data_IF_547541421976
#
_entry.id   IF_547541421976
#
_cell.length_a   1.000
_cell.length_b   1.000
_cell.length_c   1.000
_cell.angle_alpha   90.00
_cell.angle_beta   90.00
_cell.angle_gamma   90.00
#
_symmetry.space_group_name_H-M   'P 1'
#
loop_
_entity.id
_entity.type
_entity.pdbx_description
1 polymer ?
#
# COMPACT_ATOMS: atom_id res chain seq x y z
N UNK A 1 27.99 9.88 -26.44
CA UNK A 1 26.49 9.52 -26.11
C UNK A 1 26.43 9.14 -24.76
N UNK A 2 25.06 10.26 -24.09
CA UNK A 2 25.80 10.34 -22.58
C UNK A 2 24.36 8.77 -22.02
N UNK A 3 25.28 8.41 -21.24
CA UNK A 3 24.07 7.42 -20.53
C UNK A 3 23.78 7.70 -19.69
N UNK A 4 22.32 7.83 -19.32
CA UNK A 4 21.62 8.82 -18.52
C UNK A 4 19.91 8.42 -19.00
N UNK A 5 19.90 7.14 -18.19
CA UNK A 5 18.10 6.49 -18.38
C UNK A 5 17.40 5.64 -18.07
N UNK A 6 18.27 4.85 -16.90
CA UNK A 6 18.19 3.78 -16.11
C UNK A 6 17.81 4.74 -15.10
N UNK A 7 16.57 6.12 -14.47
CA UNK A 7 16.65 6.25 -12.89
C UNK A 7 15.57 5.32 -12.85
N UNK A 8 16.46 4.55 -11.67
CA UNK A 8 15.35 3.35 -10.80
C UNK A 8 14.02 4.24 -10.76
N UNK A 9 12.97 3.82 -11.17
CA UNK A 9 12.11 3.85 -10.72
C UNK A 9 11.45 3.54 -9.69
N UNK A 10 11.64 4.72 -8.36
CA UNK A 10 11.40 4.92 -7.26
C UNK A 10 10.33 5.43 -7.23
N UNK A 11 9.38 4.03 -7.24
CA UNK A 11 7.78 4.60 -6.33
C UNK A 11 7.52 4.92 -5.22
N UNK A 12 6.18 5.67 -4.75
CA UNK A 12 5.52 6.03 -3.60
C UNK A 12 5.35 4.74 -2.72
N UNK A 13 5.80 4.62 -1.71
CA UNK A 13 5.02 3.23 -0.89
C UNK A 13 3.27 3.58 -0.49
N UNK A 14 3.22 4.59 -0.94
CA UNK A 14 1.85 4.86 -0.34
C UNK A 14 0.45 4.63 -1.88
N UNK A 15 1.21 5.53 -2.98
CA UNK A 15 0.26 5.44 -4.05
C UNK A 15 1.52 5.19 -5.49
N UNK A 16 2.30 4.67 -5.43
CA UNK A 16 3.02 4.29 -6.69
C UNK A 16 3.14 4.78 -7.66
N UNK A 17 3.24 6.19 -7.79
CA UNK A 17 3.43 7.29 -8.56
C UNK A 17 5.10 7.76 -8.21
N UNK A 18 5.86 8.18 -9.09
CA UNK A 18 7.06 8.70 -9.01
C UNK A 18 7.35 9.60 -7.84
N UNK A 19 8.35 8.77 -7.02
CA UNK A 19 8.87 9.52 -5.62
C UNK A 19 10.14 10.00 -6.01
N UNK A 20 9.93 11.49 -5.50
CA UNK A 20 11.41 12.08 -5.34
C UNK A 20 12.34 12.05 -4.42
N UNK A 21 11.58 11.86 -3.39
CA UNK A 21 12.08 11.93 -2.05
C UNK A 21 12.46 10.51 -1.69
N UNK A 22 13.45 9.61 -0.99
CA UNK A 22 13.47 8.86 -0.34
C UNK A 22 13.41 8.99 1.21
N UNK A 23 13.10 8.71 2.58
CA UNK A 23 13.55 8.59 3.88
C UNK A 23 14.76 8.87 4.21
N UNK A 24 14.73 10.24 4.42
CA UNK A 24 15.96 10.63 5.14
C UNK A 24 16.75 9.96 5.78
N UNK A 25 16.11 8.67 6.86
CA UNK A 25 16.56 7.89 7.92
C UNK A 25 17.15 6.69 7.37
N UNK A 26 16.48 6.01 6.42
CA UNK A 26 17.06 4.88 6.22
C UNK A 26 17.72 4.81 4.73
N UNK A 27 17.22 5.36 3.94
CA UNK A 27 16.88 5.68 2.14
C UNK A 27 16.64 4.34 1.67
N UNK A 28 15.69 3.71 2.38
CA UNK A 28 14.88 2.92 1.65
C UNK A 28 13.76 3.07 1.61
N UNK A 29 12.61 3.69 2.24
CA UNK A 29 11.43 4.02 1.47
C UNK A 29 11.02 5.34 0.77
N UNK A 30 10.20 5.54 -0.41
CA UNK A 30 10.18 6.28 -1.29
C UNK A 30 8.94 7.16 -0.94
N UNK A 31 8.62 8.21 -1.17
CA UNK A 31 7.35 9.01 -0.98
C UNK A 31 7.32 10.08 -2.17
N UNK A 32 6.35 10.44 -2.51
CA UNK A 32 6.01 11.51 -3.55
C UNK A 32 5.76 12.82 -2.52
N UNK A 33 4.99 12.76 -1.53
CA UNK A 33 5.38 13.94 -0.91
C UNK A 33 5.50 13.58 0.67
N UNK A 34 5.34 15.19 1.57
CA UNK A 34 5.29 14.09 3.06
C UNK A 34 4.29 14.16 3.71
N UNK A 35 3.26 14.30 3.28
CA UNK A 35 1.84 13.37 3.24
C UNK A 35 1.71 11.97 3.37
N UNK A 36 2.51 11.43 2.45
CA UNK A 36 2.52 10.07 2.16
C UNK A 36 3.99 9.85 2.94
N UNK A 37 4.50 10.41 3.16
CA UNK A 37 5.78 9.77 4.21
C UNK A 37 5.33 10.06 6.11
N UNK A 38 4.22 10.93 6.24
CA UNK A 38 3.75 11.44 7.39
C UNK A 38 2.49 10.16 7.66
N UNK A 39 1.90 9.77 6.98
CA UNK A 39 0.81 8.45 6.71
C UNK A 39 1.53 7.12 6.47
N UNK A 40 2.86 7.06 6.23
CA UNK A 40 3.85 5.67 6.47
C UNK A 40 3.88 5.79 7.48
N UNK A 41 4.46 6.79 8.29
CA UNK A 41 5.19 6.09 9.47
C UNK A 41 4.75 5.57 10.69
N UNK A 42 3.62 5.63 11.07
CA UNK A 42 3.42 4.61 12.15
C UNK A 42 3.81 3.06 11.54
N UNK A 43 3.72 2.77 10.84
CA UNK A 43 4.31 1.09 10.35
C UNK A 43 5.70 1.14 10.06
N UNK A 44 6.48 2.49 9.36
CA UNK A 44 7.66 2.43 8.92
C UNK A 44 8.66 2.95 10.52
N UNK A 45 8.48 3.36 11.09
CA UNK A 45 9.65 3.73 11.88
C UNK A 45 10.37 2.64 12.67
N UNK A 46 9.62 1.65 12.93
CA UNK A 46 10.63 0.45 13.34
C UNK A 46 11.36 -0.03 12.32
N UNK A 47 10.65 -0.36 11.61
CA UNK A 47 11.55 -0.72 10.31
C UNK A 47 12.67 0.16 10.01
N UNK A 48 12.72 1.32 9.91
CA UNK A 48 13.55 2.26 9.80
C UNK A 48 14.55 2.00 10.44
N UNK A 49 14.53 1.77 12.02
CA UNK A 49 15.85 1.52 12.19
C UNK A 49 16.07 0.62 12.23
N UNK A 50 15.24 -1.08 12.27
CA UNK A 50 15.84 -2.07 11.46
C UNK A 50 16.85 -1.91 10.37
N UNK A 51 16.39 -1.26 9.15
CA UNK A 51 17.31 -0.93 7.99
C UNK A 51 18.44 0.04 8.52
N UNK A 52 18.30 1.08 9.22
CA UNK A 52 19.18 1.77 9.71
C UNK A 52 20.82 0.78 10.24
N UNK A 53 20.12 0.32 11.29
CA UNK A 53 21.48 -0.87 12.02
C UNK A 53 22.03 -1.49 10.89
N UNK A 54 21.24 -2.61 9.86
CA UNK A 54 21.17 -2.98 8.54
C UNK A 54 22.72 -2.50 7.84
N UNK A 55 22.18 -1.29 7.22
CA UNK A 55 23.14 -0.19 7.26
C UNK A 55 24.47 0.11 7.44
N UNK A 56 24.58 0.26 8.80
CA UNK A 56 25.77 0.36 9.76
C UNK A 56 26.49 -0.72 9.99
N UNK A 57 25.98 -2.07 9.66
CA UNK A 57 26.91 -3.45 10.06
C UNK A 57 26.25 -3.69 11.26
N UNK A 58 25.26 -3.44 11.81
CA UNK A 58 25.10 -4.01 13.75
C UNK A 58 23.71 -4.72 13.55
N UNK A 59 24.36 -5.71 14.15
CA UNK A 59 23.00 -6.80 14.15
C UNK A 59 21.45 -6.32 14.09
N UNK A 60 20.70 -6.76 13.92
CA UNK A 60 19.46 -6.88 13.20
C UNK A 60 18.83 -8.10 13.60
N UNK A 61 17.20 -7.76 14.56
CA UNK A 61 16.86 -8.92 14.91
C UNK A 61 16.27 -9.76 13.56
N UNK A 62 16.25 -11.29 13.99
CA UNK A 62 15.82 -12.53 12.81
C UNK A 62 14.66 -11.92 11.98
N UNK A 63 14.64 -12.14 10.64
CA UNK A 63 13.69 -11.81 10.04
C UNK A 63 12.09 -12.63 10.69
N UNK A 64 12.15 -13.67 11.45
CA UNK A 64 11.02 -14.14 11.89
C UNK A 64 10.92 -13.68 13.29
N UNK A 65 11.56 -12.78 14.05
CA UNK A 65 11.05 -12.28 15.47
C UNK A 65 10.65 -10.83 15.34
N UNK A 66 10.13 -10.47 13.83
CA UNK A 66 9.44 -9.36 13.82
C UNK A 66 8.31 -9.56 12.30
N UNK A 67 7.44 -8.33 12.35
CA UNK A 67 6.57 -7.95 11.47
C UNK A 67 7.38 -7.75 10.30
N UNK A 68 7.52 -8.11 9.26
CA UNK A 68 8.09 -7.75 7.81
C UNK A 68 7.88 -6.47 7.15
N UNK A 69 6.21 -5.87 7.82
CA UNK A 69 5.72 -4.81 7.26
C UNK A 69 5.47 -3.37 7.98
N UNK A 70 5.75 -3.63 9.75
CA UNK A 70 5.56 -2.98 10.70
C UNK A 70 6.79 -3.11 11.61
N UNK A 71 7.53 -3.91 12.04
CA UNK A 71 8.63 -3.89 12.61
C UNK A 71 8.59 -4.47 14.05
N UNK A 72 7.03 -5.12 14.07
CA UNK A 72 6.74 -5.41 15.73
C UNK A 72 6.85 -6.69 15.87
N UNK A 73 7.93 -6.53 16.95
CA UNK A 73 8.42 -7.96 17.34
C UNK A 73 7.54 -8.26 18.40
N UNK A 74 7.23 -8.14 19.31
CA UNK A 74 6.04 -8.38 20.85
C UNK A 74 4.52 -8.52 20.60
N UNK A 75 4.04 -9.23 19.29
CA UNK A 75 2.95 -9.45 19.10
C UNK A 75 2.59 -10.85 18.87
N UNK A 76 1.24 -10.95 18.74
CA UNK A 76 1.03 -12.59 18.00
C UNK A 76 1.75 -12.12 16.62
N UNK A 77 2.48 -13.20 15.61
CA UNK A 77 2.72 -13.41 14.95
C UNK A 77 2.57 -14.14 13.68
N UNK A 78 2.20 -14.22 12.67
CA UNK A 78 2.13 -15.61 11.84
C UNK A 78 3.10 -15.55 10.54
N UNK A 79 3.45 -16.63 9.67
CA UNK A 79 3.44 -16.77 8.51
C UNK A 79 2.43 -16.23 7.75
N UNK A 80 2.95 -15.27 6.55
CA UNK A 80 1.98 -16.00 5.15
C UNK A 80 2.01 -16.76 4.67
N UNK A 81 1.07 -17.33 4.50
CA UNK A 81 0.51 -18.52 3.28
C UNK A 81 1.15 -18.03 1.90
N UNK A 82 0.78 -17.00 1.22
CA UNK A 82 1.21 -16.48 -0.03
C UNK A 82 2.81 -16.69 0.03
N UNK A 83 3.53 -16.37 1.14
CA UNK A 83 5.30 -15.99 0.45
C UNK A 83 5.65 -16.45 1.70
N UNK A 84 5.06 -16.96 2.46
CA UNK A 84 6.03 -17.76 4.01
C UNK A 84 6.63 -16.72 4.78
N UNK A 85 6.78 -15.27 4.88
CA UNK A 85 7.08 -14.50 5.92
C UNK A 85 6.10 -13.98 7.21
N UNK A 86 7.22 -13.46 7.88
CA UNK A 86 6.26 -13.30 8.82
C UNK A 86 5.80 -11.57 9.42
N UNK A 87 4.72 -11.88 9.59
CA UNK A 87 4.17 -10.34 9.63
C UNK A 87 2.77 -10.34 11.03
N UNK A 88 2.16 -9.37 11.26
CA UNK A 88 1.05 -9.77 12.48
C UNK A 88 0.35 -10.54 12.42
N UNK A 89 0.02 -10.90 13.44
CA UNK A 89 -1.23 -11.91 13.28
C UNK A 89 -2.42 -10.79 13.96
N UNK A 90 -3.14 -10.22 12.80
CA UNK A 90 -4.26 -8.97 13.18
C UNK A 90 -5.47 -9.13 12.14
N UNK A 91 -5.61 -10.32 11.53
CA UNK A 91 -6.63 -10.28 10.93
C UNK A 91 -8.14 -9.73 11.50
N UNK A 92 -8.36 -10.58 12.75
CA UNK A 92 -9.39 -10.75 13.27
C UNK A 92 -10.03 -9.52 14.10
N UNK A 93 -8.79 -8.24 14.11
CA UNK A 93 -9.09 -7.19 14.91
C UNK A 93 -9.09 -6.31 13.92
N UNK A 94 -9.46 -6.08 12.53
CA UNK A 94 -10.33 -5.09 11.96
C UNK A 94 -12.13 -5.08 12.49
N UNK A 95 -11.54 -4.09 12.84
CA UNK A 95 -13.34 -4.18 13.20
C UNK A 95 -14.24 -3.26 11.83
N UNK A 96 -15.43 -3.74 11.50
CA UNK A 96 -16.17 -3.48 10.05
C UNK A 96 -16.22 -2.29 10.05
N UNK A 97 -16.30 -1.41 8.99
CA UNK A 97 -16.43 -0.07 9.24
C UNK A 97 -15.50 1.11 9.51
N UNK A 98 -14.68 0.79 10.08
CA UNK A 98 -13.63 1.29 10.63
C UNK A 98 -12.42 1.62 9.44
N UNK A 99 -12.25 1.42 8.15
CA UNK A 99 -11.59 1.46 7.35
C UNK A 99 -9.93 1.97 8.06
N UNK A 100 -10.07 1.02 8.64
CA UNK A 100 -8.91 1.10 9.41
C UNK A 100 -7.35 0.74 8.99
N UNK A 101 -6.42 1.38 8.28
CA UNK A 101 -5.02 0.50 7.84
C UNK A 101 -4.15 -0.35 8.71
N UNK A 102 -4.59 -0.54 9.88
CA UNK A 102 -4.00 -0.54 10.95
C UNK A 102 -3.63 -2.61 10.70
N UNK A 103 -4.71 -3.46 10.33
CA UNK A 103 -4.24 -4.85 9.97
C UNK A 103 -3.05 -5.20 9.08
N UNK A 104 -1.67 -5.71 9.58
CA UNK A 104 -0.74 -6.01 8.71
C UNK A 104 -0.95 -7.19 7.47
N UNK A 105 -1.96 -7.98 8.64
CA UNK A 105 -2.42 -9.61 7.75
C UNK A 105 -2.93 -9.32 6.46
N UNK A 106 -4.24 -8.51 7.05
CA UNK A 106 -5.60 -8.05 5.97
C UNK A 106 -5.05 -7.30 4.76
N UNK A 107 -4.59 -6.27 5.12
CA UNK A 107 -4.03 -5.62 4.25
C UNK A 107 -3.08 -6.15 2.99
N UNK A 108 -1.89 -7.00 3.64
CA UNK A 108 -0.85 -8.02 2.70
C UNK A 108 -1.61 -8.89 2.07
N UNK A 109 -2.80 -9.11 2.49
CA UNK A 109 -3.72 -10.75 1.96
C UNK A 109 -4.45 -9.74 0.50
N UNK A 110 -5.18 -8.45 0.98
CA UNK A 110 -6.06 -7.87 0.04
C UNK A 110 -5.14 -7.12 -0.71
N UNK A 111 -3.86 -6.76 -0.73
CA UNK A 111 -3.55 -5.71 -1.43
C UNK A 111 -2.04 -5.87 -1.76
N UNK A 112 -1.28 -6.95 -1.84
CA UNK A 112 -0.11 -6.68 -2.46
C UNK A 112 -0.30 -8.51 -3.55
N UNK A 113 1.09 -8.21 -4.78
CA UNK A 113 1.14 -8.75 -5.81
C UNK A 113 1.15 -10.22 -5.17
N UNK A 114 1.68 -10.71 -4.14
CA UNK A 114 2.22 -12.11 -4.36
C UNK A 114 0.55 -12.97 -3.18
N UNK A 115 -0.13 -11.98 -2.97
CA UNK A 115 -1.04 -12.67 -2.23
C UNK A 115 -2.42 -13.06 -3.49
N UNK A 116 -2.64 -11.50 -4.28
CA UNK A 116 -2.92 -11.83 -5.15
C UNK A 116 -2.91 -13.05 -6.22
N UNK A 117 -1.79 -13.01 -6.31
CA UNK A 117 -0.98 -14.21 -6.88
C UNK A 117 -1.54 -15.57 -6.78
N UNK A 118 -1.38 -16.01 -5.24
CA UNK A 118 -1.79 -17.22 -4.54
C UNK A 118 -3.08 -17.22 -4.40
N UNK A 119 -3.67 -16.27 -4.31
CA UNK A 119 -5.29 -16.56 -4.11
C UNK A 119 -6.04 -16.80 -5.55
N UNK A 120 -5.65 -16.84 -6.38
CA UNK A 120 -5.77 -16.87 -7.89
C UNK A 120 -5.28 -18.04 -8.57
N UNK A 121 -4.19 -18.83 -7.94
CA UNK A 121 -3.73 -19.92 -8.25
C UNK A 121 -3.07 -19.81 -9.55
N UNK A 122 -2.67 -18.88 -9.65
CA UNK A 122 -1.76 -18.72 -10.60
C UNK A 122 -0.26 -19.40 -10.85
N UNK A 123 0.21 -20.04 -12.01
CA UNK A 123 1.08 -20.80 -11.76
C UNK A 123 2.78 -19.80 -11.62
N UNK A 124 3.66 -20.12 -11.15
CA UNK A 124 5.36 -19.58 -11.08
C UNK A 124 4.92 -19.59 -9.88
N UNK A 125 6.46 -19.65 -9.45
CA UNK A 125 6.94 -19.24 -7.91
C UNK A 125 6.94 -17.73 -7.96
N UNK A 126 7.30 -16.47 -8.74
CA UNK A 126 7.45 -15.41 -8.76
C UNK A 126 6.34 -14.53 -9.03
N UNK A 127 5.58 -14.38 -8.35
CA UNK A 127 4.42 -13.48 -8.39
C UNK A 127 5.01 -12.20 -9.07
N UNK A 128 5.77 -11.63 -9.11
CA UNK A 128 6.28 -10.21 -10.03
C UNK A 128 6.55 -10.72 -11.50
N UNK A 129 6.56 -11.62 -11.82
CA UNK A 129 6.83 -12.28 -13.16
C UNK A 129 5.99 -12.03 -13.77
N UNK A 130 4.75 -13.09 -12.97
CA UNK A 130 3.41 -13.76 -13.61
C UNK A 130 2.62 -12.50 -14.50
N UNK A 131 2.44 -13.30 -15.52
CA UNK A 131 2.10 -12.24 -16.51
C UNK A 131 0.25 -12.46 -16.45
N UNK A 132 -0.13 -12.86 -16.08
CA UNK A 132 -1.50 -13.00 -15.80
C UNK A 132 -2.07 -12.24 -15.07
N UNK A 133 -1.43 -12.34 -13.38
CA UNK A 133 -1.51 -10.93 -12.69
C UNK A 133 -1.39 -9.82 -13.40
N UNK A 134 -0.15 -9.38 -14.12
CA UNK A 134 -0.02 -7.66 -14.66
C UNK A 134 -1.10 -7.61 -15.94
N UNK A 135 -1.70 -8.08 -16.36
CA UNK A 135 -2.83 -8.06 -16.67
C UNK A 135 -4.46 -8.05 -16.37
N UNK A 136 -3.99 -8.27 -14.71
CA UNK A 136 -5.29 -8.55 -14.07
C UNK A 136 -6.11 -7.22 -13.64
N UNK A 137 -5.50 -6.45 -13.63
CA UNK A 137 -5.82 -5.13 -13.54
C UNK A 137 -5.93 -3.86 -14.05
N UNK A 138 -6.04 -2.40 -14.40
CA UNK A 138 -5.67 -1.52 -14.73
C UNK A 138 -3.54 -1.08 -14.21
N UNK A 139 -3.02 -0.54 -14.64
CA UNK A 139 -1.66 -0.39 -14.75
C UNK A 139 -1.17 0.65 -13.42
N UNK A 140 -1.98 1.34 -12.88
CA UNK A 140 -1.91 2.13 -11.73
C UNK A 140 -2.25 0.79 -10.33
N UNK A 141 -3.28 0.42 -10.75
CA UNK A 141 -3.26 -0.71 -9.51
C UNK A 141 -2.42 -1.76 -9.92
N UNK A 142 -1.61 -2.31 -10.68
CA UNK A 142 -0.93 -2.91 -10.79
C UNK A 142 0.20 -2.32 -9.93
N UNK A 143 0.55 -1.63 -10.38
CA UNK A 143 1.79 -0.83 -9.69
C UNK A 143 1.51 -0.33 -8.53
N UNK A 144 0.73 -0.41 -8.00
CA UNK A 144 0.04 -0.48 -6.77
C UNK A 144 0.38 -1.77 -5.82
N UNK A 145 -0.23 -2.95 -6.27
CA UNK A 145 -0.34 -4.15 -5.85
C UNK A 145 1.36 -4.61 -5.41
N UNK A 146 2.09 -4.01 -6.65
CA UNK A 146 3.74 -4.90 -6.71
C UNK A 146 4.43 -3.36 -5.01
N UNK A 147 4.13 -2.24 -5.34
CA UNK A 147 4.74 -1.02 -4.55
C UNK A 147 4.55 -0.60 -3.45
N UNK A 148 3.26 -0.85 -2.57
CA UNK A 148 2.92 -0.63 -1.88
C UNK A 148 3.27 -0.80 -0.69
N UNK A 149 3.21 0.11 0.83
CA UNK A 149 4.31 -0.36 2.42
C UNK A 149 3.19 -1.81 2.72
N UNK A 150 1.67 -2.54 1.98
CA UNK A 150 2.00 -3.61 2.44
C UNK A 150 2.57 -5.09 1.93
N UNK A 151 3.79 -4.36 0.80
CA UNK A 151 4.73 -5.62 0.59
C UNK A 151 5.85 -5.28 1.43
N UNK A 152 6.69 -6.45 1.08
CA UNK A 152 7.97 -6.34 1.91
C UNK A 152 9.22 -5.52 1.02
N UNK A 153 9.98 -4.74 1.82
CA UNK A 153 11.02 -4.32 1.14
C UNK A 153 11.84 -4.08 -0.04
N UNK A 154 12.18 -5.52 0.35
CA UNK A 154 12.84 -6.39 -0.85
C UNK A 154 11.81 -6.69 -2.00
N UNK A 155 10.92 -7.05 -2.02
CA UNK A 155 9.54 -7.09 -3.20
C UNK A 155 9.71 -5.78 -3.90
N UNK A 156 9.71 -4.77 -2.96
CA UNK A 156 9.32 -2.98 -3.57
C UNK A 156 10.33 -2.70 -4.09
N UNK A 157 11.73 -3.07 -3.62
CA UNK A 157 13.05 -2.17 -4.39
C UNK A 157 13.33 -3.53 -5.95
N UNK A 158 12.47 -4.84 -5.54
CA UNK A 158 12.60 -5.70 -6.68
C UNK A 158 12.00 -5.05 -7.92
N UNK A 159 10.53 -4.71 -7.70
CA UNK A 159 9.54 -4.45 -8.32
C UNK A 159 9.69 -3.13 -9.35
N UNK A 160 9.30 -3.49 -10.47
CA UNK A 160 9.64 -2.85 -11.61
C UNK A 160 8.10 -2.86 -12.35
N UNK A 161 7.12 -2.06 -12.08
CA UNK A 161 5.92 -1.51 -12.46
C UNK A 161 6.32 -0.72 -14.22
N UNK A 162 5.07 -1.37 -15.27
CA UNK A 162 5.15 -0.33 -16.30
C UNK A 162 4.65 1.44 -15.48
N UNK A 163 4.95 2.28 -16.22
CA UNK A 163 4.20 3.79 -16.22
C UNK A 163 3.01 3.61 -16.17
N UNK A 164 2.56 4.40 -15.92
CA UNK A 164 0.89 4.89 -16.66
C UNK A 164 0.50 6.07 -16.01
N UNK A 165 -0.50 6.59 -17.27
CA UNK A 165 -1.36 7.75 -16.91
C UNK A 165 -1.86 8.73 -15.80
N UNK A 166 -1.74 9.31 -15.25
CA UNK A 166 -2.34 10.10 -13.94
C UNK A 166 -3.62 10.27 -14.30
N UNK A 167 -4.22 9.66 -13.28
CA UNK A 167 -6.04 9.71 -13.04
C UNK A 167 -6.24 11.29 -12.72
N UNK A 168 -7.49 11.36 -13.27
CA UNK A 168 -8.07 13.17 -13.07
C UNK A 168 -9.38 13.02 -12.61
N UNK A 169 -9.80 13.63 -11.78
CA UNK A 169 -11.15 13.93 -11.24
C UNK A 169 -11.37 14.21 -12.14
N UNK A 170 -13.01 14.25 -12.72
CA UNK A 170 -13.90 14.81 -13.84
C UNK A 170 -14.20 15.80 -13.52
N UNK A 171 -14.70 16.28 -12.26
CA UNK A 171 -15.63 17.01 -11.33
C UNK A 171 -14.72 18.16 -11.12
N UNK A 172 -13.50 17.87 -11.02
CA UNK A 172 -12.44 19.19 -10.54
C UNK A 172 -11.13 19.27 -11.17
N UNK A 173 -10.49 18.39 -12.49
CA UNK A 173 -9.54 17.75 -13.35
C UNK A 173 -8.49 17.76 -12.46
N UNK A 174 -8.59 18.03 -10.32
CA UNK A 174 -7.40 17.27 -10.10
C UNK A 174 -6.85 15.99 -9.86
N UNK A 175 -5.86 16.01 -10.02
CA UNK A 175 -4.88 14.08 -9.87
C UNK A 175 -5.52 13.40 -8.86
N UNK A 176 -6.04 11.95 -9.22
CA UNK A 176 -6.30 11.05 -8.25
C UNK A 176 -5.33 9.89 -8.50
N UNK A 177 -5.26 9.89 -6.84
CA UNK A 177 -4.69 8.54 -7.08
C UNK A 177 -5.16 7.56 -6.04
N UNK A 178 -5.64 6.59 -7.08
CA UNK A 178 -7.18 5.68 -6.41
C UNK A 178 -7.02 4.47 -5.88
N UNK A 179 -5.82 4.27 -4.78
CA UNK A 179 -5.46 3.10 -4.34
C UNK A 179 -5.39 4.00 -2.81
N UNK A 180 -5.07 5.07 -3.19
CA UNK A 180 -4.35 5.91 -1.81
C UNK A 180 -5.25 6.84 -1.27
N UNK A 181 -6.26 6.98 -1.90
CA UNK A 181 -7.55 8.15 -1.08
C UNK A 181 -9.19 7.71 -1.87
N UNK A 182 -9.67 8.73 -1.58
CA UNK A 182 -11.06 8.22 -1.68
C UNK A 182 -11.83 9.11 -2.54
N UNK A 183 -12.20 7.27 -3.46
CA UNK A 183 -12.50 7.96 -5.18
C UNK A 183 -13.97 6.78 -5.25
N UNK A 184 -14.90 7.57 -6.90
CA UNK A 184 -15.92 7.08 -7.08
C UNK A 184 -16.16 6.84 -8.37
N UNK A 185 -16.57 5.79 -8.61
CA UNK A 185 -16.85 5.72 -9.98
C UNK A 185 -18.31 5.62 -10.31
N UNK A 186 -18.54 6.61 -11.15
CA UNK A 186 -19.84 6.86 -11.50
C UNK A 186 -20.03 6.90 -13.08
N UNK A 187 -21.52 7.43 -13.77
CA UNK A 187 -21.75 7.11 -14.87
C UNK A 187 -20.83 8.64 -15.21
N UNK A 188 -20.53 9.88 -14.25
CA UNK A 188 -19.72 10.65 -15.45
C UNK A 188 -17.74 10.64 -14.92
N UNK A 189 -17.78 9.29 -14.94
CA UNK A 189 -16.41 9.06 -14.81
C UNK A 189 -15.71 8.91 -13.45
N UNK A 190 -13.72 9.31 -13.10
CA UNK A 190 -13.49 9.55 -11.63
C UNK A 190 -14.17 10.28 -11.26
N UNK A 191 -14.02 10.51 -10.16
CA UNK A 191 -14.67 11.32 -9.28
C UNK A 191 -13.77 11.21 -7.79
N UNK A 192 -13.19 12.25 -7.34
CA UNK A 192 -12.39 12.39 -6.12
C UNK A 192 -13.31 12.51 -4.43
N UNK A 193 -12.96 11.91 -3.27
CA UNK A 193 -14.09 12.34 -2.29
C UNK A 193 -14.36 13.63 -2.09
N UNK A 194 -14.05 14.67 -2.31
CA UNK A 194 -14.68 15.85 -2.16
C UNK A 194 -15.61 16.16 -3.52
N UNK A 195 -15.12 16.00 -4.40
CA UNK A 195 -16.47 15.80 -5.40
C UNK A 195 -17.56 15.21 -5.63
N UNK A 196 -17.64 13.80 -4.82
CA UNK A 196 -18.50 12.66 -4.53
C UNK A 196 -19.41 13.13 -3.49
N UNK A 197 -18.53 13.81 -2.00
CA UNK A 197 -19.17 14.57 -0.88
C UNK A 197 -20.15 15.47 -1.24
N UNK A 198 -20.31 16.30 -2.06
CA UNK A 198 -21.21 17.56 -2.69
C UNK A 198 -21.93 16.90 -3.34
N UNK A 199 -22.08 15.70 -3.88
CA UNK A 199 -23.28 15.08 -4.34
C UNK A 199 -24.18 14.53 -4.02
N UNK A 200 -23.46 14.29 -2.75
CA UNK A 200 -24.64 12.97 -1.74
C UNK A 200 -25.39 14.01 -1.06
N UNK A 201 -26.86 13.41 -1.27
CA UNK A 201 -27.75 14.20 -0.51
C UNK A 201 -27.38 14.25 0.92
N UNK A 202 -27.73 15.62 1.42
CA UNK A 202 -27.68 16.21 3.11
C UNK A 202 -28.40 14.77 3.91
N UNK A 203 -27.68 14.33 4.56
CA UNK A 203 -28.70 13.08 4.67
C UNK A 203 -29.49 13.50 5.91
N UNK A 204 -30.63 12.62 6.21
CA UNK A 204 -31.91 12.44 6.98
C UNK A 204 -31.69 13.07 8.28
N UNK A 205 -32.71 13.66 8.41
CA UNK A 205 -33.33 14.29 9.87
C UNK A 205 -32.96 13.26 11.06
N UNK A 206 -32.35 14.40 12.18
CA UNK A 206 -31.95 13.27 13.31
C UNK A 206 -32.36 13.53 14.37
N UNK A 207 -33.98 13.20 14.05
CA UNK A 207 -35.13 12.80 15.17
C UNK A 207 -35.63 11.20 15.22
N UNK A 208 -36.12 10.66 16.05
CA UNK A 208 -36.82 9.37 16.09
C UNK A 208 -36.34 7.98 16.36
N UNK A 209 -35.06 7.97 17.02
CA UNK A 209 -35.62 6.39 17.82
C UNK A 209 -36.02 6.88 19.04
N UNK A 210 -37.35 7.56 19.83
CA UNK A 210 -37.58 7.04 21.06
C UNK A 210 -37.41 5.88 21.55
N UNK A 211 -36.72 5.34 22.36
CA UNK A 211 -37.08 4.32 23.21
C UNK A 211 -37.89 4.11 23.98
N UNK A 212 -39.50 3.80 23.75
CA UNK A 212 -40.36 3.47 24.97
C UNK A 212 -40.14 2.47 25.82
N UNK A 213 -40.08 2.75 27.19
CA UNK A 213 -40.16 2.27 28.21
C UNK A 213 -41.07 0.29 28.66
#
# INVERSE_FOLDING_TARGET
MSSSDTQERRCCAICSYPAPSQCSGCGQAFYCSKEHQTLAWSKHKRLCKIYQRQARGEPVPSPDSYCGLCGKENGPLRRTECCNRTICDDYGNYTMFSFSANSCSRNHDRYTRCCYHFNEGHPGSDPLQCTKCSTSHDAEKEAWYMTNNYNFQEDILRANPASFAPKHCTGCGRQVKQNAEAVSYGPSGLQCGRCTERMAPSVLPQDTYQFDS
#
